data_IF_591648145421
#
_entry.id   IF_591648145421
#
_cell.length_a   1.000
_cell.length_b   1.000
_cell.length_c   1.000
_cell.angle_alpha   90.00
_cell.angle_beta   90.00
_cell.angle_gamma   90.00
#
_symmetry.space_group_name_H-M   'P 1'
#
loop_
_entity.id
_entity.type
_entity.pdbx_description
1 polymer ?
#
# COMPACT_ATOMS: atom_id res chain seq x y z
N UNK A 1 -20.16 13.46 -1.52
CA UNK A 1 -18.88 13.41 -0.65
C UNK A 1 -18.38 12.51 -1.21
N UNK A 2 -17.27 12.37 -1.99
CA UNK A 2 -16.76 11.83 -2.70
C UNK A 2 -15.48 10.93 -2.20
N UNK A 3 -14.72 9.89 -2.64
CA UNK A 3 -13.64 9.28 -2.31
C UNK A 3 -13.04 9.33 -3.17
N UNK A 4 -11.71 9.62 -2.78
CA UNK A 4 -10.10 9.54 -3.45
C UNK A 4 -9.43 8.43 -2.78
N UNK A 5 -9.39 7.63 -3.70
CA UNK A 5 -8.04 6.41 -3.27
C UNK A 5 -6.52 6.89 -3.69
N UNK A 6 -5.75 7.16 -2.59
CA UNK A 6 -4.32 8.12 -3.06
C UNK A 6 -3.24 6.98 -2.74
N UNK A 7 -2.24 6.66 -3.70
CA UNK A 7 -1.24 6.54 -3.40
C UNK A 7 -0.21 6.23 -4.54
N UNK A 8 0.97 5.39 -3.88
CA UNK A 8 2.40 5.61 -4.73
C UNK A 8 2.31 4.34 -5.90
N UNK A 9 2.86 5.17 -7.29
CA UNK A 9 3.21 3.59 -7.94
C UNK A 9 4.88 3.63 -8.30
N UNK A 10 5.16 2.04 -7.99
CA UNK A 10 6.44 1.09 -8.35
C UNK A 10 6.51 0.33 -9.09
N UNK A 11 6.07 0.34 -10.47
CA UNK A 11 6.17 -0.85 -11.24
C UNK A 11 5.39 -2.50 -10.80
N UNK A 12 4.40 -2.09 -10.30
CA UNK A 12 3.38 -2.95 -9.72
C UNK A 12 2.25 -3.14 -10.47
N UNK A 13 1.81 -3.30 -11.98
CA UNK A 13 1.16 -3.14 -12.65
C UNK A 13 -0.07 -4.10 -11.77
N UNK A 14 0.34 -5.50 -12.08
CA UNK A 14 -0.62 -6.17 -11.45
C UNK A 14 -1.20 -5.62 -9.71
N UNK A 15 -0.82 -5.37 -8.85
CA UNK A 15 -1.41 -4.81 -7.78
C UNK A 15 -2.19 -3.58 -8.28
N UNK A 16 -1.68 -2.85 -8.56
CA UNK A 16 -2.52 -1.62 -9.18
C UNK A 16 -3.32 -2.35 -9.78
N UNK A 17 -3.76 -2.79 -10.49
CA UNK A 17 -4.98 -3.40 -11.30
C UNK A 17 -6.00 -4.44 -10.64
N UNK A 18 -5.38 -4.59 -9.82
CA UNK A 18 -6.02 -6.22 -8.75
C UNK A 18 -7.29 -4.48 -7.76
N UNK A 19 -6.17 -3.55 -7.27
CA UNK A 19 -6.39 -2.82 -6.16
C UNK A 19 -7.90 -2.13 -7.40
N UNK A 20 -7.56 -1.37 -8.59
CA UNK A 20 -8.53 -0.93 -9.27
C UNK A 20 -9.68 -1.35 -9.10
N UNK A 21 -9.38 -3.13 -9.56
CA UNK A 21 -10.69 -3.56 -9.56
C UNK A 21 -11.26 -3.89 -8.39
N UNK A 22 -11.32 -3.91 -7.23
CA UNK A 22 -11.71 -4.17 -6.10
C UNK A 22 -12.37 -2.86 -5.79
N UNK A 23 -11.46 -1.78 -5.70
CA UNK A 23 -11.75 -0.54 -4.80
C UNK A 23 -12.67 0.24 -6.13
N UNK A 24 -13.18 0.23 -7.13
CA UNK A 24 -13.98 1.04 -8.10
C UNK A 24 -15.45 0.69 -8.31
N UNK A 25 -15.78 0.33 -7.20
CA UNK A 25 -17.47 0.47 -6.89
C UNK A 25 -17.72 1.17 -5.74
N UNK A 26 -16.46 2.07 -5.50
CA UNK A 26 -16.28 2.43 -3.86
C UNK A 26 -15.80 3.74 -3.78
N UNK A 27 -15.07 3.84 -4.38
CA UNK A 27 -14.51 5.15 -5.40
C UNK A 27 -14.45 5.89 -6.52
N UNK A 28 -14.53 7.63 -6.20
CA UNK A 28 -14.87 8.37 -6.97
C UNK A 28 -13.25 8.48 -7.88
N UNK A 29 -12.64 8.50 -7.60
CA UNK A 29 -11.20 8.82 -8.45
C UNK A 29 -10.17 8.11 -7.44
N UNK A 30 -8.85 7.81 -8.50
CA UNK A 30 -8.17 7.06 -7.95
C UNK A 30 -6.72 8.02 -8.16
N UNK A 31 -6.04 8.28 -7.45
CA UNK A 31 -5.13 9.47 -7.81
C UNK A 31 -3.70 8.38 -7.26
N UNK A 32 -3.04 8.68 -8.04
CA UNK A 32 -1.68 7.46 -8.60
C UNK A 32 -0.82 8.91 -8.38
N UNK A 33 0.47 8.52 -8.23
CA UNK A 33 2.28 9.33 -8.22
C UNK A 33 2.75 8.47 -8.38
N UNK A 34 3.93 8.76 -9.06
CA UNK A 34 4.99 8.00 -9.78
C UNK A 34 6.02 9.23 -9.77
N UNK A 35 7.46 9.23 -9.19
CA UNK A 35 8.43 10.24 -9.26
C UNK A 35 9.60 9.99 -10.33
N UNK A 36 9.98 11.00 -10.57
CA UNK A 36 11.23 10.93 -11.58
C UNK A 36 12.11 10.93 -11.09
N UNK A 37 12.45 9.69 -9.87
CA UNK A 37 13.76 9.72 -9.04
C UNK A 37 13.37 7.73 -8.57
N UNK A 38 14.45 7.73 -7.94
CA UNK A 38 14.35 6.14 -7.07
C UNK A 38 14.55 6.59 -5.99
N UNK A 39 14.03 5.59 -5.13
CA UNK A 39 14.05 6.07 -3.59
C UNK A 39 15.53 6.37 -3.14
N UNK A 40 16.39 6.00 -3.85
CA UNK A 40 18.04 6.37 -3.86
C UNK A 40 18.78 6.98 -4.63
N UNK A 41 17.71 8.08 -5.05
CA UNK A 41 18.22 9.64 -5.62
C UNK A 41 18.77 9.31 -7.55
N UNK A 42 18.35 7.94 -8.13
CA UNK A 42 19.07 7.60 -9.73
C UNK A 42 18.03 8.43 -10.21
N UNK A 43 17.62 8.61 -11.12
CA UNK A 43 17.01 9.47 -12.36
C UNK A 43 16.05 7.90 -13.15
N UNK A 44 15.17 7.90 -12.39
CA UNK A 44 14.09 6.83 -13.66
C UNK A 44 13.08 7.62 -14.67
N UNK A 45 12.48 6.45 -15.69
CA UNK A 45 11.46 6.97 -16.23
C UNK A 45 10.17 6.51 -15.52
N UNK A 46 9.00 7.69 -16.14
CA UNK A 46 7.89 7.04 -15.68
C UNK A 46 7.62 5.64 -16.16
N UNK A 47 6.80 5.09 -15.69
CA UNK A 47 6.32 3.54 -15.70
C UNK A 47 5.00 3.28 -15.97
N UNK A 48 4.54 4.21 -14.95
CA UNK A 48 2.72 4.30 -15.48
C UNK A 48 2.27 4.65 -16.19
N UNK A 49 1.47 3.65 -17.48
CA UNK A 49 0.80 4.00 -18.57
C UNK A 49 -0.58 3.57 -18.52
N UNK A 50 -1.24 4.75 -18.02
CA UNK A 50 -2.87 4.74 -18.12
C UNK A 50 -3.74 3.88 -19.11
N UNK A 51 -2.97 3.75 -20.44
CA UNK A 51 -3.52 2.31 -21.19
C UNK A 51 -3.48 1.23 -20.66
N UNK A 52 -2.62 0.69 -20.27
CA UNK A 52 -2.63 -0.44 -18.42
C UNK A 52 -3.65 -0.61 -17.91
N UNK A 53 -4.22 0.44 -17.59
CA UNK A 53 -5.64 0.46 -17.21
C UNK A 53 -7.25 1.29 -17.46
N UNK A 54 -7.00 1.00 -18.82
CA UNK A 54 -8.46 1.49 -19.63
C UNK A 54 -9.32 1.59 -19.35
N UNK A 55 -10.04 0.54 -18.51
CA UNK A 55 -10.99 0.54 -17.88
C UNK A 55 -11.74 1.55 -16.80
N UNK A 56 -10.98 1.98 -16.09
CA UNK A 56 -9.98 2.86 -14.67
C UNK A 56 -10.38 4.18 -15.52
N UNK A 57 -9.90 4.63 -16.92
CA UNK A 57 -9.20 5.90 -17.44
C UNK A 57 -10.05 7.15 -16.39
N UNK A 58 -11.08 7.38 -16.60
CA UNK A 58 -12.18 8.40 -16.56
C UNK A 58 -12.04 8.47 -14.98
N UNK A 59 -11.39 7.59 -13.89
CA UNK A 59 -11.54 8.25 -12.57
C UNK A 59 -10.13 8.28 -12.16
N UNK A 60 -8.88 7.86 -13.00
CA UNK A 60 -7.17 8.31 -12.91
C UNK A 60 -7.10 9.15 -13.35
N UNK A 61 -6.30 9.86 -12.02
CA UNK A 61 -5.53 11.23 -11.89
C UNK A 61 -4.17 10.77 -11.65
N UNK A 62 -3.72 10.83 -12.50
CA UNK A 62 -2.18 10.76 -12.46
C UNK A 62 -1.18 11.44 -12.70
N UNK A 63 -0.15 11.70 -11.31
CA UNK A 63 1.05 13.03 -11.01
C UNK A 63 2.31 12.48 -11.14
N UNK A 64 2.52 13.26 -11.69
CA UNK A 64 4.44 12.91 -11.79
C UNK A 64 5.22 13.86 -10.71
N UNK A 65 5.80 12.98 -9.71
CA UNK A 65 6.81 13.80 -8.71
C UNK A 65 8.11 14.03 -9.33
N UNK A 66 8.15 15.23 -9.42
CA UNK A 66 8.99 15.49 -9.96
C UNK A 66 10.51 16.12 -9.08
N UNK A 67 11.08 15.39 -8.24
CA UNK A 67 12.38 15.38 -7.32
C UNK A 67 13.14 16.50 -7.88
N UNK A 68 13.21 17.75 -7.81
CA UNK A 68 14.44 18.58 -8.30
C UNK A 68 15.22 19.27 -7.48
N UNK A 69 15.19 18.79 -6.05
CA UNK A 69 16.21 19.23 -4.81
C UNK A 69 17.31 17.95 -5.05
N UNK A 70 18.51 18.72 -4.25
CA UNK A 70 19.84 18.17 -4.46
C UNK A 70 19.91 16.98 -3.20
N UNK A 71 20.46 16.06 -3.76
CA UNK A 71 20.03 14.72 -3.07
C UNK A 71 21.31 14.73 -2.39
N UNK A 72 21.50 14.62 -0.52
CA UNK A 72 22.85 15.27 0.35
C UNK A 72 23.29 13.65 0.85
N UNK A 73 22.59 12.83 -0.31
CA UNK A 73 22.90 10.93 0.38
C UNK A 73 23.84 10.21 -0.85
N UNK A 74 24.94 9.98 -0.06
CA UNK A 74 25.41 8.58 -0.98
C UNK A 74 24.37 6.99 -0.88
N UNK A 75 23.98 7.20 -0.66
CA UNK A 75 23.27 5.76 -0.16
C UNK A 75 22.29 6.41 1.24
N UNK A 76 20.67 6.07 1.06
CA UNK A 76 19.92 6.51 2.03
C UNK A 76 19.78 5.11 2.65
N UNK A 77 19.94 5.66 3.99
CA UNK A 77 20.36 4.56 5.40
C UNK A 77 18.93 4.42 6.20
N UNK A 78 17.97 3.67 6.57
CA UNK A 78 17.04 4.06 7.48
C UNK A 78 15.95 4.88 6.91
N UNK A 79 14.83 4.41 7.17
CA UNK A 79 13.27 5.63 7.58
C UNK A 79 13.20 5.41 5.86
N UNK A 80 11.81 6.38 5.65
CA UNK A 80 11.42 6.77 4.22
C UNK A 80 12.13 8.05 3.46
N UNK A 81 12.66 7.61 2.09
CA UNK A 81 13.02 8.48 1.72
C UNK A 81 12.73 10.10 1.45
N UNK A 82 14.03 10.92 1.66
CA UNK A 82 13.14 12.74 0.84
C UNK A 82 12.24 12.18 -0.16
N UNK A 83 12.54 11.62 -1.25
CA UNK A 83 11.73 11.09 -2.82
C UNK A 83 10.35 10.56 -2.26
N UNK A 84 10.55 9.37 -1.69
CA UNK A 84 9.15 9.14 -1.53
C UNK A 84 8.64 10.37 -0.58
N UNK A 85 9.00 10.91 0.43
CA UNK A 85 7.88 11.80 1.31
C UNK A 85 7.47 12.99 0.22
N UNK A 86 8.24 13.53 -0.96
CA UNK A 86 8.44 14.26 -1.98
C UNK A 86 7.10 13.69 -2.82
N UNK A 87 7.20 12.47 -3.55
CA UNK A 87 6.09 11.87 -4.43
C UNK A 87 4.74 11.53 -3.26
N UNK A 88 4.66 11.10 -1.98
CA UNK A 88 3.48 11.36 -1.43
C UNK A 88 3.28 12.23 -1.38
N UNK A 89 3.50 13.51 -0.79
CA UNK A 89 3.06 14.88 -0.81
C UNK A 89 2.60 15.63 -2.01
N UNK A 90 3.39 15.32 -3.37
CA UNK A 90 2.59 15.44 -4.24
C UNK A 90 1.08 14.79 -4.96
N UNK A 91 0.66 14.00 -4.37
CA UNK A 91 -0.75 13.59 -3.99
C UNK A 91 -1.07 14.26 -4.11
N UNK A 92 -1.52 15.39 -2.89
CA UNK A 92 -1.84 16.64 -2.84
C UNK A 92 -3.05 17.35 -4.44
N UNK A 93 -1.46 17.14 -4.93
CA UNK A 93 -2.47 17.99 -6.49
C UNK A 93 -3.33 17.00 -6.68
N UNK A 94 -3.29 16.10 -6.85
CA UNK A 94 -4.76 15.15 -7.65
C UNK A 94 -6.23 15.43 -6.68
N UNK A 95 -5.76 15.65 -5.67
CA UNK A 95 -6.82 16.01 -4.66
C UNK A 95 -7.38 17.18 -4.39
N UNK A 96 -6.84 18.28 -5.29
CA UNK A 96 -7.45 19.75 -5.21
C UNK A 96 -8.55 20.13 -5.85
N UNK A 97 -9.59 19.56 -6.34
CA UNK A 97 -10.90 19.94 -6.54
C UNK A 97 -11.80 18.77 -5.70
N UNK A 98 -11.20 18.23 -4.45
CA UNK A 98 -12.16 17.83 -3.13
C UNK A 98 -12.85 18.63 -2.45
N UNK A 99 -13.87 18.20 -2.46
CA UNK A 99 -14.52 19.23 -1.36
C UNK A 99 -14.07 19.09 0.32
N UNK A 100 -14.15 19.63 1.07
CA UNK A 100 -13.34 19.68 2.15
C UNK A 100 -14.08 18.66 2.86
N UNK A 101 -15.40 18.01 2.56
CA UNK A 101 -15.81 17.35 3.44
C UNK A 101 -15.62 16.02 2.58
N UNK A 102 -15.24 15.20 1.52
CA UNK A 102 -14.17 14.54 0.91
C UNK A 102 -13.81 13.35 1.69
N UNK A 103 -13.72 11.94 1.22
CA UNK A 103 -12.29 11.43 2.09
C UNK A 103 -11.35 11.24 1.03
N UNK A 104 -10.73 11.09 1.71
CA UNK A 104 -9.27 11.14 1.12
C UNK A 104 -8.19 9.70 2.00
N UNK A 105 -8.33 8.56 1.02
CA UNK A 105 -7.70 7.14 1.67
C UNK A 105 -6.03 7.67 1.04
N UNK A 106 -5.19 7.16 1.94
CA UNK A 106 -3.94 7.23 1.75
C UNK A 106 -3.53 5.95 2.47
N UNK A 107 -2.89 5.49 1.29
CA UNK A 107 -2.10 4.09 1.43
C UNK A 107 -0.86 3.46 0.71
N UNK A 108 -0.15 2.43 0.85
CA UNK A 108 0.64 1.99 -0.24
C UNK A 108 -0.52 0.98 -1.48
N UNK A 109 0.57 0.67 -2.48
CA UNK A 109 -0.16 0.41 -3.64
C UNK A 109 -0.49 -0.83 -3.28
N UNK A 110 0.14 -1.87 -2.20
CA UNK A 110 -0.43 -3.41 -1.73
C UNK A 110 -1.63 -3.46 -0.30
N UNK A 111 -1.60 -2.22 -0.17
CA UNK A 111 -2.46 -2.12 1.14
C UNK A 111 -3.80 -1.33 0.52
N UNK A 112 -4.55 -2.67 0.30
CA UNK A 112 -6.29 -2.45 -0.07
C UNK A 112 -6.79 -2.81 0.76
N UNK A 113 -8.11 -1.06 1.28
CA UNK A 113 -8.81 -1.45 2.85
C UNK A 113 -10.44 -2.00 2.42
N UNK A 114 -11.01 -2.46 2.87
CA UNK A 114 -12.14 -2.63 3.05
C UNK A 114 -12.84 -1.96 3.10
N UNK A 115 -13.37 -0.89 2.16
CA UNK A 115 -14.17 -0.30 2.07
C UNK A 115 -15.96 -0.43 2.42
N UNK A 116 -16.22 -1.78 2.45
CA UNK A 116 -17.72 -2.13 2.70
C UNK A 116 -17.93 -1.57 4.34
N UNK A 117 -16.51 -1.65 5.14
CA UNK A 117 -16.40 -1.44 6.48
C UNK A 117 -16.53 0.72 6.66
N UNK A 118 -16.60 1.02 5.37
CA UNK A 118 -16.60 2.63 5.91
C UNK A 118 -17.50 3.23 6.68
N UNK A 119 -19.04 2.32 6.58
CA UNK A 119 -19.92 2.66 7.70
C UNK A 119 -19.76 2.77 9.22
N UNK A 120 -18.36 1.97 9.41
CA UNK A 120 -18.41 2.31 10.82
C UNK A 120 -17.46 3.18 11.34
N UNK A 121 -17.30 4.21 10.97
CA UNK A 121 -17.15 5.28 10.87
C UNK A 121 -17.64 6.09 11.77
N UNK A 122 -16.62 6.69 12.91
CA UNK A 122 -17.58 7.34 13.86
C UNK A 122 -17.71 9.00 13.69
N UNK A 123 -19.12 9.02 13.84
CA UNK A 123 -19.10 11.05 13.14
C UNK A 123 -17.66 11.64 13.63
N UNK A 124 -17.12 11.19 15.14
CA UNK A 124 -16.52 12.35 15.91
C UNK A 124 -14.76 12.48 15.90
N UNK A 125 -14.72 11.22 14.58
CA UNK A 125 -13.33 10.89 14.50
C UNK A 125 -12.96 11.40 13.13
N UNK A 126 -11.75 12.15 12.77
CA UNK A 126 -11.19 13.23 12.09
C UNK A 126 -10.11 11.76 11.21
N UNK A 127 -9.25 11.29 11.45
CA UNK A 127 -8.42 10.44 11.14
C UNK A 127 -8.86 8.72 11.85
N UNK A 128 -8.56 8.08 10.52
CA UNK A 128 -9.15 6.58 10.71
C UNK A 128 -7.92 5.78 9.85
N UNK A 129 -7.58 4.67 10.82
CA UNK A 129 -6.90 3.31 9.78
C UNK A 129 -7.79 2.05 9.55
N UNK A 130 -7.34 1.51 8.66
CA UNK A 130 -7.27 0.03 8.25
C UNK A 130 -6.74 -0.91 9.04
N UNK A 131 -6.90 -1.39 10.12
CA UNK A 131 -6.50 -2.76 10.50
C UNK A 131 -6.46 -3.52 9.57
N UNK A 132 -4.91 -3.71 8.48
CA UNK A 132 -5.24 -4.74 7.40
C UNK A 132 -4.86 -6.20 7.76
N UNK A 133 -5.07 -7.41 7.10
CA UNK A 133 -4.54 -8.87 7.31
C UNK A 133 -3.41 -8.68 6.61
N UNK A 134 -2.12 -9.19 6.86
CA UNK A 134 -0.88 -9.26 6.37
C UNK A 134 -0.57 -10.56 5.64
N UNK A 135 -0.75 -10.21 4.05
CA UNK A 135 -0.37 -11.89 2.93
C UNK A 135 0.81 -11.25 2.60
N UNK A 136 1.75 -12.19 2.37
CA UNK A 136 2.99 -12.45 1.87
C UNK A 136 3.00 -13.45 0.23
N UNK A 137 3.76 -12.91 -0.20
CA UNK A 137 3.79 -13.60 -1.34
C UNK A 137 2.95 -14.07 -2.41
N UNK A 138 2.12 -14.72 -1.91
CA UNK A 138 0.83 -15.27 -2.33
C UNK A 138 -0.50 -14.49 -1.77
N UNK A 139 -1.62 -14.35 -2.82
CA UNK A 139 -2.84 -13.99 -2.30
C UNK A 139 -3.45 -14.76 -0.72
N UNK A 140 -3.24 -15.76 -0.37
CA UNK A 140 -4.06 -16.88 0.14
C UNK A 140 -2.85 -17.36 1.57
N UNK A 141 -1.75 -16.60 1.51
CA UNK A 141 -0.74 -17.05 2.35
C UNK A 141 -0.80 -15.77 3.11
N UNK A 142 -1.16 -16.01 4.55
CA UNK A 142 -1.10 -15.58 5.66
C UNK A 142 -0.09 -15.22 6.84
N UNK A 143 0.77 -13.88 6.82
CA UNK A 143 1.39 -13.90 8.30
C UNK A 143 0.49 -13.48 9.44
N UNK A 144 0.45 -14.00 10.34
CA UNK A 144 -0.76 -14.38 11.27
C UNK A 144 0.02 -13.51 12.51
N UNK A 145 1.40 -13.35 12.62
CA UNK A 145 1.92 -12.20 13.53
C UNK A 145 1.92 -11.07 13.39
N UNK A 146 1.70 -10.60 12.12
CA UNK A 146 1.43 -8.78 11.67
C UNK A 146 0.27 -8.60 10.84
N UNK A 147 -0.98 -9.44 11.40
CA UNK A 147 -2.07 -9.25 10.80
C UNK A 147 -2.99 -8.17 11.13
N UNK A 148 -2.42 -6.94 11.75
CA UNK A 148 -3.09 -5.96 12.22
C UNK A 148 -1.97 -5.08 11.54
N UNK A 149 -1.96 -4.91 10.40
CA UNK A 149 -0.85 -3.82 9.82
C UNK A 149 -2.12 -2.53 9.65
N UNK A 150 -1.01 -1.44 9.80
CA UNK A 150 -2.04 0.15 9.86
C UNK A 150 -1.72 0.24 8.96
N UNK A 151 -2.16 0.06 7.73
CA UNK A 151 -1.96 0.52 6.67
C UNK A 151 -2.95 1.67 6.43
N UNK A 152 -4.01 1.47 5.56
CA UNK A 152 -4.83 2.62 4.55
C UNK A 152 -5.03 3.46 5.65
N UNK A 153 -4.99 4.90 5.72
CA UNK A 153 -5.63 5.83 6.48
C UNK A 153 -6.37 6.87 5.73
N UNK A 154 -7.32 7.19 5.92
CA UNK A 154 -8.46 8.07 6.17
C UNK A 154 -8.83 9.46 6.99
N UNK A 155 -8.89 10.37 5.98
CA UNK A 155 -9.17 11.89 6.39
C UNK A 155 -10.34 12.45 5.41
N UNK A 156 -10.90 13.45 6.20
CA UNK A 156 -11.49 14.27 5.18
C UNK A 156 -10.67 15.69 4.90
N UNK A 157 -10.84 15.59 3.44
CA UNK A 157 -9.99 16.62 3.21
C UNK A 157 -9.21 18.08 4.10
N UNK A 158 -10.54 18.43 4.67
CA UNK A 158 -10.30 19.71 5.50
C UNK A 158 -9.22 19.30 6.16
N UNK A 159 -8.89 18.09 6.87
CA UNK A 159 -8.00 17.38 8.23
C UNK A 159 -6.56 17.65 7.65
N UNK A 160 -6.51 17.18 6.04
CA UNK A 160 -4.90 16.96 5.58
C UNK A 160 -4.15 18.24 5.50
N UNK A 161 -3.66 18.40 6.24
CA UNK A 161 -1.79 19.53 5.89
C UNK A 161 -0.97 18.81 4.47
N UNK A 162 -0.84 17.66 4.81
CA UNK A 162 -0.19 17.53 3.96
C UNK A 162 -0.35 15.58 4.29
N UNK A 163 0.14 14.69 3.23
CA UNK A 163 -0.34 13.31 2.48
C UNK A 163 0.86 12.91 3.51
N UNK A 164 2.37 13.57 3.59
CA UNK A 164 2.76 12.92 4.55
C UNK A 164 2.75 12.90 6.11
N UNK A 165 1.78 13.62 6.36
CA UNK A 165 1.46 13.86 7.76
C UNK A 165 0.58 12.91 8.29
N UNK A 166 -0.53 12.43 7.33
CA UNK A 166 -1.75 11.78 7.22
C UNK A 166 -0.49 10.13 7.63
N UNK A 167 -0.16 9.96 6.97
CA UNK A 167 1.13 8.83 6.81
C UNK A 167 1.71 9.02 8.42
N UNK A 168 2.21 9.27 8.48
CA UNK A 168 3.00 9.88 9.89
C UNK A 168 2.45 9.48 11.28
N UNK A 169 0.55 9.85 10.68
CA UNK A 169 -0.08 9.51 12.27
C UNK A 169 0.12 8.31 12.49
N UNK A 170 0.04 7.72 13.99
CA UNK A 170 0.55 6.58 14.70
C UNK A 170 -0.55 6.27 15.25
N UNK A 171 -1.64 5.38 15.44
CA UNK A 171 -2.71 4.68 15.55
C UNK A 171 -2.38 3.59 16.65
N UNK A 172 -2.54 3.75 17.59
CA UNK A 172 -2.51 2.50 18.95
C UNK A 172 -3.61 2.57 19.65
N UNK A 173 -4.33 1.74 20.47
CA UNK A 173 -5.32 1.43 21.46
C UNK A 173 -4.66 2.53 22.33
N UNK A 174 -5.50 3.90 22.66
CA UNK A 174 -5.00 4.51 23.66
C UNK A 174 -5.91 4.95 25.07
N UNK A 175 -5.15 5.04 25.94
CA UNK A 175 -6.19 5.06 27.08
C UNK A 175 -7.55 5.97 26.99
N UNK A 176 -8.37 5.79 28.06
CA UNK A 176 -9.48 7.22 28.02
C UNK A 176 -9.39 8.33 28.09
N UNK A 177 -7.91 8.25 28.94
CA UNK A 177 -7.42 9.81 29.21
C UNK A 177 -6.66 10.44 28.34
N UNK A 178 -6.03 10.19 27.10
CA UNK A 178 -5.55 10.55 25.83
C UNK A 178 -6.80 11.34 25.25
N UNK A 179 -6.92 12.15 25.46
CA UNK A 179 -8.15 13.27 25.13
C UNK A 179 -8.08 14.04 23.68
N UNK A 180 -6.27 14.22 23.41
CA UNK A 180 -5.35 14.36 22.51
C UNK A 180 -5.97 13.15 21.20
N UNK A 181 -6.03 12.02 21.52
CA UNK A 181 -5.89 10.71 20.16
C UNK A 181 -7.71 10.90 20.47
N UNK A 182 -8.56 10.88 21.14
CA UNK A 182 -9.88 11.02 20.69
C UNK A 182 -10.57 10.92 19.06
N UNK A 183 -9.57 11.60 18.11
CA UNK A 183 -9.97 11.87 17.03
C UNK A 183 -9.36 10.61 16.11
N UNK A 184 -8.76 10.04 16.45
CA UNK A 184 -8.44 8.75 15.97
C UNK A 184 -9.60 7.43 15.90
N UNK A 185 -9.52 6.65 15.06
CA UNK A 185 -10.34 5.03 14.97
C UNK A 185 -9.70 4.20 14.18
N UNK A 186 -9.39 3.05 14.68
CA UNK A 186 -9.07 1.64 13.98
C UNK A 186 -10.19 1.26 13.47
N UNK A 187 -10.30 0.57 12.47
CA UNK A 187 -10.96 -0.39 11.78
C UNK A 187 -10.55 -1.23 11.09
N UNK A 188 -11.19 -2.70 11.96
CA UNK A 188 -10.50 -3.91 11.23
C UNK A 188 -10.67 -4.90 9.99
N UNK A 189 -9.94 -4.19 8.96
CA UNK A 189 -10.56 -4.50 7.60
C UNK A 189 -9.46 -4.17 6.45
N UNK A 190 -9.62 -4.70 5.48
CA UNK A 190 -8.44 -4.70 4.45
C UNK A 190 -7.37 -6.17 4.15
N UNK A 191 -6.85 -5.57 3.00
CA UNK A 191 -5.93 -6.71 2.96
C UNK A 191 -4.32 -5.99 2.24
N UNK A 192 -3.32 -6.39 3.19
CA UNK A 192 -2.02 -5.98 2.42
C UNK A 192 -1.10 -7.16 1.49
N UNK A 193 -0.92 -6.90 0.47
CA UNK A 193 -0.39 -8.08 -0.26
C UNK A 193 1.11 -8.19 -0.40
N UNK A 194 2.00 -7.96 0.80
CA UNK A 194 3.33 -7.95 0.70
C UNK A 194 3.96 -8.81 -0.37
N UNK A 195 4.84 -8.14 -0.99
CA UNK A 195 5.67 -9.30 -2.28
C UNK A 195 4.51 -9.78 -3.22
N UNK A 196 3.56 -9.89 -3.68
CA UNK A 196 2.68 -10.61 -4.38
C UNK A 196 3.39 -10.62 -5.87
N UNK A 197 4.61 -11.09 -6.33
CA UNK A 197 5.39 -11.10 -7.34
C UNK A 197 6.37 -12.62 -7.36
N UNK A 198 6.84 -12.50 -8.27
CA UNK A 198 7.80 -13.89 -8.88
C UNK A 198 8.42 -13.65 -8.22
N UNK A 199 9.66 -15.00 -7.15
CA UNK A 199 10.79 -14.83 -6.62
C UNK A 199 11.65 -14.65 -7.59
N UNK A 200 11.77 -13.91 -8.42
CA UNK A 200 12.86 -13.49 -9.29
C UNK A 200 12.84 -11.61 -9.25
N UNK A 201 11.18 -11.14 -9.42
CA UNK A 201 10.82 -9.83 -8.54
C UNK A 201 11.29 -9.46 -7.19
N UNK A 202 10.88 -10.56 -6.56
CA UNK A 202 10.84 -10.28 -4.91
C UNK A 202 12.41 -10.05 -4.99
N UNK A 203 13.42 -11.11 -5.28
CA UNK A 203 14.85 -10.97 -5.16
C UNK A 203 15.71 -9.59 -5.89
N UNK A 204 14.92 -8.93 -7.00
CA UNK A 204 15.17 -8.19 -7.76
C UNK A 204 14.89 -6.82 -6.80
N UNK A 205 13.68 -6.87 -6.10
CA UNK A 205 13.20 -5.90 -5.02
C UNK A 205 13.55 -5.69 -3.52
N UNK A 206 14.08 -6.97 -3.35
CA UNK A 206 14.78 -7.41 -2.03
C UNK A 206 16.40 -6.57 -1.81
N UNK A 207 17.00 -6.50 -3.27
CA UNK A 207 18.05 -6.28 -3.89
C UNK A 207 18.65 -4.67 -3.64
N UNK A 208 17.27 -3.93 -3.67
CA UNK A 208 16.82 -2.44 -4.15
C UNK A 208 16.69 -1.97 -2.81
N UNK A 209 15.68 -2.45 -1.75
CA UNK A 209 15.48 -2.24 -0.32
C UNK A 209 16.79 -2.87 0.90
N UNK A 210 17.57 -3.76 0.16
CA UNK A 210 18.38 -3.62 1.38
C UNK A 210 19.36 -2.44 1.22
N UNK A 211 19.40 -2.01 1.94
CA UNK A 211 20.60 -1.02 2.62
C UNK A 211 21.80 -2.15 2.91
N UNK A 212 22.71 -1.86 2.75
CA UNK A 212 23.82 -2.48 2.59
C UNK A 212 23.89 -4.19 3.92
N UNK A 213 23.40 -3.95 5.10
CA UNK A 213 23.34 -4.81 6.08
C UNK A 213 21.98 -5.83 5.56
N UNK A 214 21.44 -5.64 4.38
CA UNK A 214 20.27 -7.23 4.14
C UNK A 214 20.58 -7.72 2.98
N UNK A 215 21.53 -7.47 2.73
CA UNK A 215 22.94 -8.30 1.46
C UNK A 215 23.16 -9.42 2.07
N UNK A 216 21.95 -10.68 2.92
CA UNK A 216 22.72 -12.14 2.83
C UNK A 216 22.99 -12.08 1.69
N UNK A 217 24.41 -12.57 1.34
CA UNK A 217 24.79 -13.39 0.42
C UNK A 217 24.15 -14.57 -0.23
N UNK A 218 23.47 -15.23 0.76
CA UNK A 218 22.85 -16.63 0.58
C UNK A 218 21.09 -16.48 0.08
N UNK A 219 20.29 -15.27 0.02
CA UNK A 219 19.09 -14.91 -0.69
C UNK A 219 19.85 -15.29 -2.15
N UNK A 220 18.89 -16.18 -2.82
CA UNK A 220 18.87 -16.41 -3.85
C UNK A 220 17.42 -17.02 -4.73
N UNK A 221 17.42 -16.99 -6.08
CA UNK A 221 15.97 -17.26 -6.53
C UNK A 221 15.62 -18.66 -6.11
N UNK A 222 16.31 -19.48 -6.04
CA UNK A 222 15.91 -20.95 -5.74
C UNK A 222 15.77 -20.86 -4.26
N UNK A 223 15.84 -20.14 -3.25
CA UNK A 223 15.86 -19.72 -1.73
C UNK A 223 14.51 -19.27 -1.64
N UNK A 224 14.16 -18.04 -2.19
CA UNK A 224 12.88 -17.62 -2.06
C UNK A 224 11.72 -18.64 -2.64
N UNK A 225 11.96 -19.67 -3.71
CA UNK A 225 11.13 -20.41 -4.11
C UNK A 225 10.46 -21.58 -3.03
N UNK A 226 12.06 -22.10 -2.56
CA UNK A 226 11.92 -22.94 -1.55
C UNK A 226 11.49 -22.49 -0.14
N UNK A 227 11.50 -21.22 0.34
CA UNK A 227 10.69 -20.68 0.95
C UNK A 227 9.50 -20.74 1.09
N UNK A 228 8.90 -19.66 -0.19
CA UNK A 228 7.74 -19.73 -0.29
C UNK A 228 6.64 -21.00 -0.09
N UNK A 229 7.29 -22.02 -0.84
CA UNK A 229 6.55 -23.77 -1.21
C UNK A 229 6.40 -23.91 0.57
N UNK A 230 7.58 -23.89 1.44
CA UNK A 230 7.96 -24.04 2.53
C UNK A 230 6.84 -23.25 3.43
N UNK A 231 6.23 -22.33 2.60
CA UNK A 231 5.23 -21.22 3.92
C UNK A 231 5.81 -20.55 4.89
N UNK A 232 7.19 -20.24 4.47
CA UNK A 232 8.31 -19.45 5.34
C UNK A 232 8.44 -18.14 4.64
N UNK A 233 8.98 -17.44 5.85
CA UNK A 233 9.63 -16.30 5.27
C UNK A 233 10.55 -16.56 5.17
N UNK A 234 11.10 -15.77 4.14
CA UNK A 234 12.25 -15.49 3.56
C UNK A 234 13.39 -14.54 4.22
N UNK A 235 13.19 -13.79 5.07
CA UNK A 235 14.22 -13.18 5.72
C UNK A 235 14.14 -14.14 7.18
N UNK A 236 13.93 -14.99 7.26
CA UNK A 236 14.11 -16.07 8.56
C UNK A 236 14.13 -15.22 10.02
N UNK A 237 12.51 -14.23 10.35
CA UNK A 237 12.49 -13.95 11.70
C UNK A 237 11.95 -14.59 12.25
N UNK A 238 11.39 -16.20 11.80
CA UNK A 238 10.39 -17.29 12.45
C UNK A 238 9.37 -17.01 11.88
N UNK A 239 8.79 -15.91 11.47
CA UNK A 239 7.51 -15.84 11.26
C UNK A 239 6.63 -17.41 10.40
N UNK A 240 5.79 -17.74 11.46
CA UNK A 240 4.56 -18.34 10.78
C UNK A 240 3.46 -18.09 9.80
N UNK A 241 3.92 -18.55 8.43
CA UNK A 241 2.65 -18.19 7.06
C UNK A 241 1.82 -19.29 7.15
N UNK A 242 0.62 -19.05 7.24
CA UNK A 242 -0.74 -19.60 7.18
C UNK A 242 -1.54 -20.08 5.66
N UNK A 243 -1.91 -20.91 4.95
CA UNK A 243 -2.70 -21.19 4.02
C UNK A 243 -4.09 -20.88 4.55
N UNK A 244 -4.73 -19.48 4.04
CA UNK A 244 -6.35 -19.61 4.05
C UNK A 244 -7.17 -19.82 3.16
N UNK A 245 -8.08 -20.42 3.33
CA UNK A 245 -8.98 -20.71 1.60
C UNK A 245 -9.26 -19.28 1.46
N UNK A 246 -9.57 -19.33 -0.14
CA UNK A 246 -10.27 -18.14 -0.72
C UNK A 246 -11.64 -18.04 -0.69
N UNK A 247 -11.70 -17.55 0.31
CA UNK A 247 -13.23 -17.37 0.59
C UNK A 247 -14.42 -16.04 0.55
N UNK A 248 -15.42 -15.39 0.91
CA UNK A 248 -15.99 -14.52 1.00
C UNK A 248 -15.43 -13.80 2.08
N UNK A 249 -14.44 -13.90 2.78
CA UNK A 249 -13.31 -13.29 3.45
C UNK A 249 -12.29 -12.28 2.81
N UNK A 250 -12.14 -12.75 1.54
CA UNK A 250 -11.26 -12.01 0.33
C UNK A 250 -12.20 -11.00 -0.24
N UNK A 251 -11.42 -9.55 -1.20
CA UNK A 251 -12.59 -9.18 -1.84
C UNK A 251 -12.81 -10.03 -2.83
N UNK A 252 -14.47 -9.15 -2.88
CA UNK A 252 -15.58 -10.00 -4.18
C UNK A 252 -14.47 -10.42 -5.72
N UNK A 253 -13.95 -9.31 -5.60
CA UNK A 253 -13.04 -10.11 -7.25
C UNK A 253 -11.99 -10.84 -7.36
N UNK A 254 -11.88 -11.47 -6.08
CA UNK A 254 -10.27 -12.09 -5.85
C UNK A 254 -10.98 -13.61 -5.39
N UNK A 255 -12.29 -13.97 -5.28
CA UNK A 255 -12.79 -15.04 -4.87
C UNK A 255 -13.81 -15.37 -6.21
N UNK A 256 -13.95 -14.47 -6.52
CA UNK A 256 -15.12 -14.93 -7.75
C UNK A 256 -14.11 -15.10 -9.03
N UNK A 257 -13.28 -14.54 -9.51
CA UNK A 257 -11.98 -15.05 -10.20
C UNK A 257 -10.66 -15.62 -10.07
N UNK A 258 -11.43 -16.66 -9.42
CA UNK A 258 -9.55 -17.73 -8.52
C UNK A 258 -9.26 -18.05 -9.96
N UNK A 259 -9.39 -18.17 -10.82
CA UNK A 259 -8.64 -19.24 -11.99
C UNK A 259 -7.86 -18.28 -12.67
N UNK A 260 -7.77 -16.69 -12.81
CA UNK A 260 -7.40 -15.41 -13.00
C UNK A 260 -6.11 -15.60 -12.05
N UNK A 261 -6.19 -15.89 -10.46
CA UNK A 261 -5.29 -15.75 -10.03
C UNK A 261 -4.45 -17.07 -9.18
N UNK A 262 -4.45 -18.16 -10.22
CA UNK A 262 -4.67 -19.60 -10.24
C UNK A 262 -2.91 -19.37 -9.60
N UNK A 263 -1.90 -18.57 -10.14
CA UNK A 263 -0.53 -18.41 -9.93
C UNK A 263 0.06 -18.15 -8.50
N UNK A 264 -1.28 -17.07 -7.82
CA UNK A 264 -0.82 -16.52 -7.04
C UNK A 264 -1.80 -17.07 -5.72
N UNK A 265 -2.23 -18.19 -5.88
CA UNK A 265 -2.31 -19.40 -5.10
C UNK A 265 -1.80 -20.61 -4.02
N UNK A 266 -1.83 -21.07 -3.47
CA UNK A 266 -0.76 -21.89 -2.66
C UNK A 266 -2.15 -23.01 -1.81
#
# INVERSE_FOLDING_TARGET
MAIYDCFQYFNEDHIVDLRFNILNEYVDYFVVSESTKTHQGKSKKINFDIKNFAKFKNKIKFIVADYKEEINFIEHTGGESPIEQHQRNSLIEGIKDASPEDFIILSDSDEIPDLAKLSQVKKNKKFIVFAQKMFMYKLNLQNLNESNWMGSRIAKKKNIKSMQELRNLKFKPYPFWRIDKYNQQIINGGWHFSYLQTPSQILQKVKSFSHGEHNNENINEKYIQEKIFKNEDIFGRGIKLKKIPLDITYPKYIYKNKEIFSDWVI
#
